data_IF_944608034632
#
_entry.id   IF_944608034632
#
_cell.length_a   1.000
_cell.length_b   1.000
_cell.length_c   1.000
_cell.angle_alpha   90.00
_cell.angle_beta   90.00
_cell.angle_gamma   90.00
#
_symmetry.space_group_name_H-M   'P 1'
#
loop_
_entity.id
_entity.type
_entity.pdbx_description
1 polymer ?
#
# COMPACT_ATOMS: atom_id res chain seq x y z
N UNK A 1 13.60 -3.71 -19.46
CA UNK A 1 14.46 -4.15 -18.45
C UNK A 1 13.80 -4.98 -17.59
N UNK A 2 14.70 -6.19 -16.95
CA UNK A 2 14.02 -7.08 -15.71
C UNK A 2 13.82 -6.62 -14.42
N UNK A 3 13.19 -7.24 -13.74
CA UNK A 3 13.10 -6.65 -12.64
C UNK A 3 14.62 -6.41 -11.51
N UNK A 4 14.84 -8.20 -11.59
CA UNK A 4 15.91 -8.49 -11.03
C UNK A 4 17.38 -8.27 -11.44
N UNK A 5 17.20 -7.07 -12.83
CA UNK A 5 18.73 -6.63 -13.29
C UNK A 5 18.45 -4.95 -12.74
N UNK A 6 17.10 -4.78 -12.28
CA UNK A 6 17.41 -3.71 -11.45
C UNK A 6 17.27 -3.11 -9.81
N UNK A 7 17.18 -5.08 -9.24
CA UNK A 7 16.95 -4.93 -8.02
C UNK A 7 18.55 -4.84 -7.80
N UNK A 8 19.83 -5.73 -8.78
CA UNK A 8 21.17 -5.78 -8.62
C UNK A 8 22.04 -4.24 -8.68
N UNK A 9 21.39 -3.38 -9.95
CA UNK A 9 21.74 -2.32 -10.04
C UNK A 9 21.70 -1.38 -8.89
N UNK A 10 21.05 -1.36 -7.65
CA UNK A 10 20.63 -0.88 -7.18
C UNK A 10 21.09 -1.35 -5.57
N UNK A 11 21.94 -2.55 -5.71
CA UNK A 11 22.90 -2.93 -4.61
C UNK A 11 22.28 -4.31 -4.01
N UNK A 12 20.85 -4.52 -4.17
CA UNK A 12 20.46 -5.89 -3.99
C UNK A 12 20.35 -6.94 -4.20
N UNK A 13 21.24 -7.71 -3.59
CA UNK A 13 21.73 -8.97 -4.24
C UNK A 13 20.45 -10.35 -4.05
N UNK A 14 20.38 -11.29 -4.58
CA UNK A 14 19.37 -12.25 -5.05
C UNK A 14 19.07 -12.85 -3.44
N UNK A 15 20.39 -13.15 -3.04
CA UNK A 15 20.06 -13.57 -1.33
C UNK A 15 19.25 -12.98 -0.44
N UNK A 16 19.33 -11.21 -0.52
CA UNK A 16 18.95 -10.27 0.05
C UNK A 16 17.11 -10.21 -0.32
N UNK A 17 16.97 -10.02 -1.75
CA UNK A 17 15.72 -10.36 -2.04
C UNK A 17 14.81 -11.60 -1.85
N UNK A 18 15.59 -12.52 -1.71
CA UNK A 18 15.07 -13.80 -0.86
C UNK A 18 14.40 -13.60 0.04
N UNK A 19 15.36 -13.54 1.08
CA UNK A 19 14.99 -13.34 2.31
C UNK A 19 13.98 -12.06 3.08
N UNK A 20 13.97 -11.02 2.15
CA UNK A 20 13.13 -10.05 2.54
C UNK A 20 11.64 -10.55 1.45
N UNK A 21 11.47 -11.53 0.61
CA UNK A 21 10.26 -12.12 -0.10
C UNK A 21 10.01 -11.16 -1.13
N UNK A 22 10.66 -10.44 -1.85
CA UNK A 22 10.98 -9.01 -2.16
C UNK A 22 10.42 -9.90 -3.97
N UNK A 23 9.58 -9.66 -4.38
CA UNK A 23 8.75 -9.79 -5.90
C UNK A 23 8.09 -8.69 -6.49
N UNK A 24 7.97 -8.61 -8.19
CA UNK A 24 7.15 -7.96 -8.37
C UNK A 24 5.95 -7.24 -7.75
N UNK A 25 5.09 -8.65 -7.46
CA UNK A 25 4.23 -7.93 -6.60
C UNK A 25 4.33 -7.16 -5.37
N UNK A 26 5.17 -7.35 -4.78
CA UNK A 26 5.41 -6.29 -3.35
C UNK A 26 5.64 -4.79 -3.95
N UNK A 27 5.86 -4.62 -5.34
CA UNK A 27 4.97 -3.32 -6.04
C UNK A 27 4.14 -2.74 -5.37
N UNK A 28 2.88 -3.32 -5.91
CA UNK A 28 1.40 -3.60 -5.95
C UNK A 28 0.92 -3.38 -4.57
N UNK A 29 1.66 -3.72 -3.24
CA UNK A 29 1.74 -3.89 -2.15
C UNK A 29 1.72 -2.67 -1.58
N UNK A 30 3.13 -1.91 -2.21
CA UNK A 30 3.61 -0.79 -1.21
C UNK A 30 2.98 0.00 -2.23
N UNK A 31 2.36 0.51 -4.07
CA UNK A 31 1.82 1.49 -3.66
C UNK A 31 0.02 1.60 -3.19
N UNK A 32 -0.23 0.32 -3.11
CA UNK A 32 -1.65 0.22 -2.19
C UNK A 32 -1.19 1.18 -0.49
N UNK A 33 -0.35 0.67 -0.14
CA UNK A 33 -0.11 1.05 1.10
C UNK A 33 0.34 3.18 1.03
N UNK A 34 1.41 3.18 0.59
CA UNK A 34 1.60 4.74 -0.20
C UNK A 34 0.79 5.35 -0.30
N UNK A 35 -0.49 5.04 -1.05
CA UNK A 35 -1.63 6.15 -1.77
C UNK A 35 -2.53 6.12 -0.26
N UNK A 36 -2.63 5.12 0.20
CA UNK A 36 -3.45 5.52 2.07
C UNK A 36 -2.85 6.37 2.73
N UNK A 37 -1.72 6.33 2.90
CA UNK A 37 -0.87 6.99 3.44
C UNK A 37 -1.29 8.30 3.31
N UNK A 38 -1.09 8.57 2.06
CA UNK A 38 -1.46 9.90 1.76
C UNK A 38 -2.82 10.38 1.76
N UNK A 39 -3.69 9.60 2.19
CA UNK A 39 -5.19 9.92 3.12
C UNK A 39 -6.15 9.80 1.40
N UNK A 40 -5.95 9.25 0.42
CA UNK A 40 -6.52 8.75 -1.05
C UNK A 40 -7.63 8.06 -0.12
N UNK A 41 -8.69 8.54 -0.74
CA UNK A 41 -10.01 7.57 -0.43
C UNK A 41 -10.06 6.31 -1.28
N UNK A 42 -10.44 4.88 -0.47
CA UNK A 42 -10.34 3.90 -0.66
C UNK A 42 -10.99 3.34 -1.93
N UNK A 43 -12.04 3.89 -2.49
CA UNK A 43 -12.71 3.70 -3.68
C UNK A 43 -11.86 4.41 -4.86
N UNK A 44 -11.15 5.14 -4.64
CA UNK A 44 -10.19 5.94 -6.03
C UNK A 44 -8.51 4.68 -5.77
N UNK A 45 -8.43 4.56 -4.68
CA UNK A 45 -7.34 3.30 -4.45
C UNK A 45 -7.59 2.10 -5.68
N UNK A 46 -8.88 1.76 -5.43
CA UNK A 46 -9.56 0.81 -5.79
C UNK A 46 -9.88 1.07 -7.38
N UNK A 47 -10.22 1.52 -8.05
CA UNK A 47 -9.89 2.29 -8.90
C UNK A 47 -8.65 2.10 -9.93
N UNK A 48 -7.35 2.75 -8.99
CA UNK A 48 -6.10 2.78 -9.45
C UNK A 48 -5.29 1.81 -9.72
N UNK A 49 -6.17 0.55 -8.57
CA UNK A 49 -5.50 -0.57 -8.59
C UNK A 49 -5.91 -1.98 -9.59
N UNK A 50 -7.21 -1.34 -9.61
CA UNK A 50 -7.73 -2.33 -10.69
C UNK A 50 -8.46 -3.72 -9.48
N UNK A 51 -8.82 -3.11 -8.20
CA UNK A 51 -9.59 -4.64 -7.87
C UNK A 51 -11.19 -4.45 -7.87
N UNK A 52 -11.55 -5.84 -8.07
CA UNK A 52 -12.42 -6.07 -8.57
C UNK A 52 -13.86 -6.03 -7.07
N UNK A 53 -13.36 -6.05 -5.67
CA UNK A 53 -13.88 -6.52 -4.69
C UNK A 53 -13.12 -5.97 -3.44
N UNK A 54 -13.76 -5.41 -2.78
CA UNK A 54 -13.77 -4.75 -1.77
C UNK A 54 -13.29 -5.77 -0.31
N UNK A 55 -13.32 -7.17 -0.75
CA UNK A 55 -12.28 -7.99 0.30
C UNK A 55 -11.23 -8.01 0.10
N UNK A 56 -10.66 -7.36 -0.96
CA UNK A 56 -8.91 -7.27 -1.54
C UNK A 56 -8.33 -6.30 -0.51
N UNK A 57 -9.00 -5.12 -0.66
CA UNK A 57 -8.69 -4.06 0.32
C UNK A 57 -8.72 -3.85 2.21
N UNK A 58 -9.55 -4.44 2.28
CA UNK A 58 -10.35 -5.36 4.10
C UNK A 58 -8.86 -5.38 4.68
N UNK A 59 -7.69 -6.25 4.51
CA UNK A 59 -6.76 -6.62 4.83
C UNK A 59 -5.79 -5.16 5.30
N UNK A 60 -6.39 -3.79 5.06
CA UNK A 60 -5.26 -3.44 5.61
C UNK A 60 -5.92 -1.91 5.98
N UNK A 61 -6.95 -1.61 6.79
CA UNK A 61 -7.87 -1.45 7.88
C UNK A 61 -8.03 -1.46 8.81
N UNK A 62 -5.78 -1.82 9.12
CA UNK A 62 -6.25 -0.99 10.77
C UNK A 62 -6.18 0.55 11.35
N UNK A 63 -7.22 0.68 11.90
CA UNK A 63 -7.27 2.17 11.46
C UNK A 63 -6.74 2.24 13.30
N UNK A 64 -5.11 3.00 13.18
CA UNK A 64 -4.71 3.43 14.36
C UNK A 64 -5.56 4.51 15.13
N UNK A 65 -6.31 4.15 16.13
CA UNK A 65 -7.16 4.02 16.81
C UNK A 65 -6.84 5.90 17.88
N UNK A 66 -5.68 6.32 17.69
CA UNK A 66 -4.26 7.12 18.33
C UNK A 66 -4.49 7.95 17.56
N UNK A 67 -4.88 8.32 16.10
CA UNK A 67 -4.98 9.45 14.90
C UNK A 67 -6.62 9.98 14.97
N UNK A 68 -7.66 9.25 15.78
CA UNK A 68 -9.15 10.39 16.17
C UNK A 68 -9.18 11.26 16.55
N UNK A 69 -8.65 12.44 16.46
CA UNK A 69 -8.99 13.41 17.02
C UNK A 69 -10.30 13.75 16.85
N UNK A 70 -10.80 14.37 17.99
CA UNK A 70 -12.17 14.61 18.20
C UNK A 70 -13.09 16.06 17.69
N UNK A 71 -11.49 16.81 16.73
CA UNK A 71 -11.77 18.01 16.25
C UNK A 71 -12.41 18.09 14.90
N UNK A 72 -12.29 17.09 14.36
CA UNK A 72 -12.90 16.79 12.90
C UNK A 72 -14.69 16.72 12.62
N UNK A 73 -14.96 16.05 14.31
CA UNK A 73 -16.58 16.12 13.89
C UNK A 73 -17.12 17.68 13.76
N UNK A 74 -17.42 18.05 12.43
CA UNK A 74 -18.46 19.19 12.47
C UNK A 74 -19.61 18.34 12.23
N UNK A 75 -20.62 17.77 13.37
CA UNK A 75 -21.80 17.32 13.31
C UNK A 75 -22.47 18.87 13.10
N UNK A 76 -23.40 19.05 12.10
CA UNK A 76 -24.06 19.82 11.74
C UNK A 76 -25.50 19.48 12.53
N UNK A 77 -25.59 20.01 13.53
CA UNK A 77 -27.03 19.96 13.88
C UNK A 77 -27.24 21.65 13.69
#
# INVERSE_FOLDING_TARGET
MNYKAALVKIGITEDERKSRGLTFHSYRHLANTRLRESGVSDAVIREIIGHKSEAMTENYSHIDTRKISFADLKVCV
#
